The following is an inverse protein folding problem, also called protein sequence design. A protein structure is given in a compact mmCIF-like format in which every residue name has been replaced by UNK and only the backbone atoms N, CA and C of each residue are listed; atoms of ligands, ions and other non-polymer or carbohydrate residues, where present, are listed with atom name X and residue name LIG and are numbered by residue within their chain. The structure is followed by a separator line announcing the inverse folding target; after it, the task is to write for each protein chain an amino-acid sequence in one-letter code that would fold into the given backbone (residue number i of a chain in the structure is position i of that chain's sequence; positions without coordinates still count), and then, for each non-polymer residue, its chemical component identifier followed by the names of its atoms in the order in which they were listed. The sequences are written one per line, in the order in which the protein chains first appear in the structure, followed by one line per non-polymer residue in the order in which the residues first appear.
data_IF_235794928400
#
_entry.id   IF_235794928400
#
_cell.length_a   1.000
_cell.length_b   1.000
_cell.length_c   1.000
_cell.angle_alpha   90.00
_cell.angle_beta   90.00
_cell.angle_gamma   90.00
#
_symmetry.space_group_name_H-M   'P 1'
#
loop_
_entity.id
_entity.type
_entity.pdbx_description
1 polymer ?
#
# COMPACT_ATOMS: atom_id res chain seq x y z
N UNK A 1 6.48 12.15 0.53
CA UNK A 1 7.91 11.26 0.08
C UNK A 1 8.43 10.36 0.96
N UNK A 2 9.00 9.21 0.51
CA UNK A 2 9.91 8.48 0.99
C UNK A 2 10.91 8.04 0.80
N UNK A 3 11.81 8.34 2.16
CA UNK A 3 12.98 7.92 1.95
C UNK A 3 13.60 6.42 2.17
N UNK A 4 15.01 6.26 1.93
CA UNK A 4 15.24 4.87 2.35
C UNK A 4 15.07 3.64 1.82
N UNK A 5 14.55 3.93 0.18
CA UNK A 5 14.64 2.56 -0.68
C UNK A 5 15.45 2.52 -1.31
N UNK A 6 15.57 1.44 -1.97
CA UNK A 6 16.79 1.16 -3.00
C UNK A 6 16.26 2.10 -4.39
N UNK A 7 17.24 2.13 -5.52
CA UNK A 7 16.55 2.16 -6.53
C UNK A 7 16.20 0.97 -7.31
N UNK A 8 15.06 1.48 -8.18
CA UNK A 8 14.14 0.45 -8.43
C UNK A 8 12.17 1.09 -8.37
N UNK A 9 12.09 -0.37 -8.66
CA UNK A 9 10.69 -0.66 -8.52
C UNK A 9 9.97 -0.96 -7.12
N UNK A 10 8.80 -0.96 -6.44
CA UNK A 10 8.06 -1.04 -5.61
C UNK A 10 6.65 -0.91 -5.78
N UNK A 11 6.27 -2.28 -5.03
CA UNK A 11 4.76 -2.59 -5.09
C UNK A 11 4.24 -1.64 -4.20
N UNK A 12 3.13 -1.27 -4.20
CA UNK A 12 2.25 0.18 -2.94
C UNK A 12 0.99 -0.30 -3.05
N UNK A 13 0.86 -0.97 -1.58
CA UNK A 13 -0.24 -1.40 -1.80
C UNK A 13 -1.36 -0.71 -0.49
N UNK A 14 -2.52 -0.95 -0.29
CA UNK A 14 -2.96 -0.76 1.93
C UNK A 14 -3.27 -2.42 1.25
N UNK A 15 -2.77 -2.53 2.77
CA UNK A 15 -3.35 -3.96 3.64
C UNK A 15 -4.32 -3.96 4.90
N UNK A 16 -5.13 -5.02 4.73
CA UNK A 16 -6.59 -4.89 5.57
C UNK A 16 -6.56 -4.29 7.03
N UNK A 17 -5.30 -4.42 7.64
CA UNK A 17 -5.09 -4.14 9.43
C UNK A 17 -3.93 -2.58 9.59
N UNK A 18 -4.55 -1.77 9.89
CA UNK A 18 -3.44 -1.00 10.28
C UNK A 18 -2.09 -1.75 11.46
N UNK A 19 -2.08 -2.72 11.74
CA UNK A 19 -1.41 -2.98 12.45
C UNK A 19 0.29 -3.00 11.79
N UNK A 20 0.90 -2.22 12.73
CA UNK A 20 2.67 -1.77 11.86
C UNK A 20 3.22 -3.29 12.59
N UNK A 21 3.72 -3.88 13.59
CA UNK A 21 3.83 -5.05 14.32
C UNK A 21 4.60 -5.63 13.13
N UNK A 22 5.52 -7.03 14.09
CA UNK A 22 6.44 -8.08 13.03
C UNK A 22 6.48 -7.56 12.13
N UNK A 23 7.26 -6.33 11.88
CA UNK A 23 7.82 -5.90 10.72
C UNK A 23 6.51 -5.76 9.59
N UNK A 24 5.86 -5.11 9.66
CA UNK A 24 4.71 -5.04 8.60
C UNK A 24 4.00 -6.33 8.76
N UNK A 25 4.04 -7.25 8.89
CA UNK A 25 3.38 -8.95 8.36
C UNK A 25 2.06 -8.86 9.50
N UNK A 26 2.22 -8.05 10.60
CA UNK A 26 0.43 -7.89 10.95
C UNK A 26 -0.58 -7.14 10.29
N UNK A 27 -0.04 -6.17 9.17
CA UNK A 27 -0.74 -5.66 8.71
C UNK A 27 -1.75 -6.53 7.47
N UNK A 28 -1.37 -7.74 7.35
CA UNK A 28 -2.38 -9.07 6.78
C UNK A 28 -1.95 -8.71 4.99
N UNK A 29 -2.52 -9.00 4.66
CA UNK A 29 -3.38 -9.34 3.08
C UNK A 29 -3.47 -8.05 2.32
N UNK A 30 -3.55 -7.86 1.20
CA UNK A 30 -3.93 -6.66 0.54
C UNK A 30 -5.64 -6.31 1.06
N UNK A 31 -6.05 -5.23 0.86
CA UNK A 31 -7.31 -4.41 0.93
C UNK A 31 -8.53 -4.91 -0.01
N UNK A 32 -9.13 -5.63 0.78
CA UNK A 32 -10.06 -6.37 -0.35
C UNK A 32 -11.81 -6.23 0.21
N UNK A 33 -12.46 -5.08 0.24
CA UNK A 33 -13.58 -5.01 0.93
C UNK A 33 -14.34 -5.64 0.86
N UNK A 34 -14.90 -6.18 -0.76
CA UNK A 34 -15.46 -7.18 -0.81
C UNK A 34 -15.40 -8.67 -0.73
N UNK A 35 -14.38 -9.33 -0.31
CA UNK A 35 -13.70 -10.35 0.03
C UNK A 35 -14.00 -11.41 -1.31
N UNK A 36 -13.63 -10.51 -2.68
CA UNK A 36 -13.51 -11.11 -4.00
C UNK A 36 -12.42 -12.85 -4.13
N UNK A 37 -12.65 -13.23 -4.42
CA UNK A 37 -11.52 -14.55 -4.35
C UNK A 37 -10.99 -15.05 -6.05
N UNK A 38 -11.99 -14.12 -6.99
CA UNK A 38 -11.47 -14.00 -8.20
C UNK A 38 -10.06 -13.31 -8.33
N UNK A 39 -8.91 -13.90 -8.54
CA UNK A 39 -7.70 -13.29 -8.20
C UNK A 39 -7.53 -11.92 -9.00
N UNK A 40 -8.24 -11.36 -9.97
CA UNK A 40 -8.26 -10.59 -11.06
C UNK A 40 -7.99 -9.52 -10.41
N UNK A 41 -9.60 -9.12 -9.63
CA UNK A 41 -10.21 -7.92 -8.80
C UNK A 41 -9.91 -7.81 -7.30
N UNK A 42 -9.22 -8.76 -6.68
CA UNK A 42 -8.73 -8.49 -5.67
C UNK A 42 -7.13 -7.54 -5.49
N UNK A 43 -6.93 -7.24 -6.56
CA UNK A 43 -5.90 -6.09 -7.52
C UNK A 43 -6.11 -5.08 -7.26
N UNK A 44 -7.56 -4.44 -7.43
CA UNK A 44 -8.10 -3.31 -7.88
C UNK A 44 -8.31 -2.43 -6.39
N UNK A 45 -8.30 -2.71 -5.45
CA UNK A 45 -8.79 -1.68 -4.13
C UNK A 45 -7.18 -1.75 -3.14
N UNK A 46 -7.09 -0.16 -3.72
CA UNK A 46 -5.80 -0.05 -2.25
C UNK A 46 -4.60 -0.16 -3.42
N UNK A 47 -4.63 -1.10 -4.31
CA UNK A 47 -3.56 -1.17 -5.25
C UNK A 47 -2.70 -0.38 -6.00
N UNK A 48 -1.67 0.61 -5.96
CA UNK A 48 -1.52 1.61 -6.80
C UNK A 48 0.08 1.44 -7.52
N UNK A 49 -0.08 -0.22 -7.51
CA UNK A 49 1.05 -0.21 -9.04
C UNK A 49 2.32 -0.36 -8.00
N UNK A 50 3.51 0.31 -8.47
CA UNK A 50 4.75 -0.05 -8.70
C UNK A 50 4.83 1.89 -8.53
N UNK A 51 5.77 2.38 -6.62
CA UNK A 51 6.58 3.13 -7.00
C UNK A 51 7.70 3.27 -7.19
N UNK A 52 8.58 4.28 -8.26
CA UNK A 52 10.22 4.39 -8.86
C UNK A 52 10.79 5.17 -7.87
N UNK A 53 11.68 4.64 -7.44
CA UNK A 53 13.11 5.13 -6.49
C UNK A 53 13.92 5.16 -7.79
N UNK A 54 14.52 6.80 -8.03
CA UNK A 54 15.53 7.00 -8.41
C UNK A 54 16.96 6.94 -7.76
N UNK A 55 17.85 6.58 -8.52
CA UNK A 55 19.23 6.17 -7.92
C UNK A 55 19.22 7.82 -6.85
N UNK A 56 18.90 8.98 -6.64
CA UNK A 56 18.63 9.48 -5.71
C UNK A 56 18.74 8.92 -4.16
N UNK A 57 17.57 8.41 -4.10
CA UNK A 57 16.91 7.27 -2.88
C UNK A 57 15.86 8.62 -2.69
N UNK A 58 15.08 9.24 -3.54
CA UNK A 58 14.23 10.07 -3.01
C UNK A 58 12.93 9.54 -3.51
N UNK A 59 11.91 8.68 -3.25
CA UNK A 59 10.68 8.46 -4.07
C UNK A 59 9.77 9.74 -3.57
N UNK A 60 9.00 10.24 -4.73
CA UNK A 60 7.57 10.86 -4.87
C UNK A 60 6.44 10.25 -5.13
N UNK A 61 5.64 10.28 -4.35
CA UNK A 61 4.54 9.93 -4.69
C UNK A 61 3.27 10.68 -4.65
N UNK A 62 2.76 11.04 -5.77
CA UNK A 62 1.76 11.66 -6.28
C UNK A 62 0.71 10.70 -6.60
N UNK A 63 -0.62 10.34 -6.38
CA UNK A 63 -1.31 9.12 -6.70
C UNK A 63 -3.25 10.00 -6.39
N UNK A 64 -3.48 9.63 -7.41
CA UNK A 64 -5.21 9.78 -7.57
C UNK A 64 -5.84 8.80 -7.38
N UNK A 65 -6.61 8.48 -6.78
CA UNK A 65 -7.03 6.54 -6.64
C UNK A 65 -8.94 7.43 -6.27
N UNK A 66 -10.03 6.09 -6.91
CA UNK A 66 -11.09 6.54 -7.22
C UNK A 66 -11.59 5.46 -6.69
N UNK A 67 -11.16 4.22 -6.46
CA UNK A 67 -12.11 3.40 -5.65
C UNK A 67 -11.85 3.02 -3.73
N UNK A 68 -10.60 3.63 -3.72
CA UNK A 68 -10.17 4.28 -2.42
C UNK A 68 -11.22 5.30 -1.66
N UNK A 69 -12.25 5.24 -0.56
CA UNK A 69 -12.62 6.52 0.41
C UNK A 69 -11.57 6.76 1.54
N UNK A 70 -12.14 7.55 2.02
CA UNK A 70 -12.00 8.12 3.70
C UNK A 70 -13.12 8.05 4.57
N UNK A 71 -14.17 7.27 4.07
CA UNK A 71 -15.57 6.93 4.62
C UNK A 71 -16.84 5.64 3.81
N UNK A 72 -17.13 4.61 4.74
CA UNK A 72 -18.00 4.16 4.10
C UNK A 72 -16.86 2.34 3.95
N UNK A 73 -17.56 1.32 3.50
CA UNK A 73 -17.00 0.37 2.93
C UNK A 73 -15.85 0.36 2.57
N UNK A 74 -15.15 1.36 1.51
CA UNK A 74 -13.88 1.38 0.70
C UNK A 74 -13.10 1.84 1.30
N UNK A 75 -13.18 2.54 2.84
CA UNK A 75 -12.32 3.37 3.91
C UNK A 75 -11.01 2.35 3.88
N UNK A 76 -10.01 3.42 4.05
CA UNK A 76 -8.78 3.13 3.89
C UNK A 76 -8.28 3.26 5.28
N UNK A 77 -8.76 4.60 6.19
CA UNK A 77 -8.89 5.01 7.06
C UNK A 77 -8.46 3.51 8.06
N UNK A 78 -7.37 3.86 9.30
CA UNK A 78 -7.40 3.16 9.98
C UNK A 78 -6.16 1.95 10.02
N UNK A 79 -5.98 1.32 8.36
CA UNK A 79 -5.53 0.55 7.77
C UNK A 79 -3.80 1.03 7.65
N UNK A 80 -3.17 -0.03 7.11
CA UNK A 80 -1.96 0.37 6.74
C UNK A 80 -1.55 0.42 5.09
N UNK A 81 -0.45 1.13 4.77
CA UNK A 81 -0.20 1.51 3.42
C UNK A 81 1.30 0.73 3.51
N UNK A 82 1.90 -0.33 2.81
CA UNK A 82 2.86 -1.08 2.70
C UNK A 82 3.68 -0.77 1.25
N UNK A 83 5.18 -0.56 1.45
CA UNK A 83 6.06 -0.46 0.67
C UNK A 83 6.71 -1.53 0.25
N UNK A 84 6.86 -2.70 -0.87
CA UNK A 84 7.53 -3.60 -0.91
C UNK A 84 8.89 -3.45 -1.12
N UNK A 85 9.80 -4.44 -0.77
CA UNK A 85 11.08 -4.03 -1.58
C UNK A 85 11.15 -4.65 -2.91
N UNK A 86 10.20 -5.29 -3.56
CA UNK A 86 10.70 -5.19 -5.23
C UNK A 86 9.00 -4.71 -5.67
N UNK A 87 8.92 -5.01 -6.99
CA UNK A 87 7.68 -4.85 -7.61
C UNK A 87 6.67 -5.43 -7.82
N UNK A 88 5.47 -5.26 -7.48
CA UNK A 88 4.12 -5.80 -7.43
C UNK A 88 4.20 -6.95 -8.75
N UNK A 89 4.88 -7.94 -8.06
CA UNK A 89 4.35 -9.55 -8.99
C UNK A 89 3.23 -10.01 -7.84
N UNK A 90 1.90 -10.87 -8.95
CA UNK A 90 1.11 -11.15 -8.20
C UNK A 90 1.23 -11.87 -6.71
N UNK A 91 0.33 -11.21 -5.85
CA UNK A 91 0.25 -11.80 -4.75
C UNK A 91 0.46 -12.09 -3.65
N UNK A 92 1.97 -11.98 -3.66
CA UNK A 92 2.90 -12.17 -2.65
C UNK A 92 3.55 -11.36 -1.60
N UNK A 93 3.49 -11.24 -0.38
CA UNK A 93 3.89 -10.19 0.21
C UNK A 93 5.77 -10.48 0.36
N UNK A 94 6.27 -10.09 -0.39
CA UNK A 94 7.31 -9.71 -0.72
C UNK A 94 7.89 -8.84 0.40
N UNK A 95 9.17 -9.07 1.42
CA UNK A 95 9.03 -8.20 2.36
C UNK A 95 8.78 -6.65 2.34
N UNK A 96 7.64 -6.83 3.12
CA UNK A 96 7.76 -5.25 3.43
C UNK A 96 8.92 -4.44 3.53
N UNK A 97 9.20 -3.16 3.17
CA UNK A 97 10.23 -2.34 3.49
C UNK A 97 10.01 -1.31 4.53
N UNK A 98 8.70 -0.44 4.34
CA UNK A 98 7.93 0.29 4.87
C UNK A 98 6.30 0.07 5.22
N UNK A 99 6.21 0.28 6.14
CA UNK A 99 4.51 0.42 6.35
C UNK A 99 4.06 1.95 7.11
N UNK A 100 3.09 3.09 6.50
CA UNK A 100 2.67 3.69 7.18
C UNK A 100 1.11 3.79 7.30
N UNK A 101 1.07 4.29 8.66
CA UNK A 101 -0.43 4.30 9.07
C UNK A 101 -1.15 5.47 8.06
N UNK A 102 -2.22 4.96 7.23
CA UNK A 102 -3.14 6.02 6.98
C UNK A 102 -4.03 6.27 7.64
N UNK A 103 -3.28 7.92 8.21
CA UNK A 103 -4.35 9.36 8.71
C UNK A 103 -4.73 9.93 7.25
N UNK A 104 -6.36 10.68 7.93
CA UNK A 104 -6.46 11.64 7.10
C UNK A 104 -5.38 12.66 6.84
N UNK A 105 -5.62 13.16 5.99
CA UNK A 105 -4.98 14.60 6.53
C UNK A 105 -5.84 15.38 6.72
N UNK A 106 -5.93 16.22 7.83
CA UNK A 106 -6.97 17.19 8.39
C UNK A 106 -6.70 18.41 7.24
N UNK A 107 -8.30 18.71 6.86
CA UNK A 107 -8.26 20.08 6.32
C UNK A 107 -7.88 20.85 6.91
N UNK A 108 -7.11 21.55 7.00
CA UNK A 108 -7.30 23.10 7.44
C UNK A 108 -8.42 23.85 7.34
#
# INVERSE_FOLDING_TARGET
MVFGLKPGKHGFHVHINGNLSDSCKAAGGPFNPFNDTNGHQNHAYGNFGDLHTPKSGITRINIIDKQISLYDHHSIVGRAVVIHSGPTQTMTCKMAKKCIPFRRQQEN
#
